data_IF_565753365534
#
_entry.id   IF_565753365534
#
_cell.length_a   1.000
_cell.length_b   1.000
_cell.length_c   1.000
_cell.angle_alpha   90.00
_cell.angle_beta   90.00
_cell.angle_gamma   90.00
#
_symmetry.space_group_name_H-M   'P 1'
#
loop_
_entity.id
_entity.type
_entity.pdbx_description
1 polymer ?
#
# COMPACT_ATOMS: atom_id res chain seq x y z
N UNK A 1 -12.08 20.10 0.28
CA UNK A 1 -10.68 20.09 1.01
C UNK A 1 -10.07 19.32 0.47
N UNK A 2 -8.96 18.56 -0.37
CA UNK A 2 -7.95 17.89 -0.58
C UNK A 2 -7.47 17.85 0.66
N UNK A 3 -8.03 16.20 1.08
CA UNK A 3 -7.08 15.61 2.52
C UNK A 3 -6.05 14.91 1.69
N UNK A 4 -4.87 15.51 1.42
CA UNK A 4 -4.03 14.67 0.51
C UNK A 4 -3.22 13.85 1.93
N UNK A 5 -3.60 12.79 1.41
CA UNK A 5 -2.89 11.62 2.34
C UNK A 5 -2.15 11.44 2.17
N UNK A 6 -0.77 11.43 3.04
CA UNK A 6 0.61 11.21 2.56
C UNK A 6 0.97 9.56 2.47
N UNK A 7 1.77 9.37 1.74
CA UNK A 7 2.31 7.63 1.53
C UNK A 7 2.23 7.04 2.54
N UNK A 8 2.84 7.44 3.46
CA UNK A 8 2.80 6.70 5.19
C UNK A 8 2.29 6.58 5.79
N UNK A 9 1.19 7.58 5.24
CA UNK A 9 -0.38 7.35 6.01
C UNK A 9 -1.08 5.99 5.02
N UNK A 10 -0.70 6.21 3.60
CA UNK A 10 -1.52 4.59 3.26
C UNK A 10 -0.55 3.63 3.57
N UNK A 11 0.17 3.03 3.53
CA UNK A 11 1.52 2.16 3.87
C UNK A 11 1.00 1.77 5.25
N UNK A 12 0.91 3.00 6.15
CA UNK A 12 0.17 2.31 7.53
C UNK A 12 -0.98 1.85 7.69
N UNK A 13 -2.06 2.32 7.02
CA UNK A 13 -3.23 1.98 6.97
C UNK A 13 -3.60 0.40 6.36
N UNK A 14 -2.49 -0.35 5.11
CA UNK A 14 -2.85 -1.57 4.84
C UNK A 14 -2.05 -2.62 5.47
N UNK A 15 -0.77 -2.13 6.43
CA UNK A 15 0.02 -2.66 7.71
C UNK A 15 -0.99 -2.46 8.78
N UNK A 16 -1.47 -1.99 9.07
CA UNK A 16 -2.86 -1.95 10.25
C UNK A 16 -3.46 -3.35 9.74
N UNK A 17 -4.15 -2.84 8.72
CA UNK A 17 -5.33 -3.64 8.27
C UNK A 17 -4.44 -5.37 7.82
N UNK A 18 -3.64 -5.63 7.25
CA UNK A 18 -2.80 -6.55 7.63
C UNK A 18 -2.36 -7.31 8.88
N UNK A 19 -2.13 -6.81 9.19
CA UNK A 19 -1.93 -7.17 10.99
C UNK A 19 -3.11 -7.42 11.85
N UNK A 20 -4.47 -6.86 11.59
CA UNK A 20 -5.75 -7.08 12.26
C UNK A 20 -6.00 -8.53 11.25
N UNK A 21 -6.07 -8.61 10.48
CA UNK A 21 -6.80 -9.70 9.77
C UNK A 21 -5.58 -11.24 10.16
N UNK A 22 -4.05 -11.01 9.74
CA UNK A 22 -3.19 -12.07 10.54
C UNK A 22 -3.74 -12.44 11.92
N UNK A 23 -3.69 -11.68 13.36
CA UNK A 23 -4.37 -11.35 14.03
C UNK A 23 -5.62 -12.55 14.24
N UNK A 24 -6.67 -12.46 13.69
CA UNK A 24 -7.54 -13.29 13.37
C UNK A 24 -7.45 -14.50 12.99
N UNK A 25 -6.50 -14.97 12.54
CA UNK A 25 -5.79 -15.94 11.60
C UNK A 25 -6.37 -16.01 10.44
N UNK A 26 -6.70 -14.80 9.80
CA UNK A 26 -6.62 -14.83 8.19
C UNK A 26 -5.26 -14.67 7.81
N UNK A 27 -4.88 -15.06 5.92
CA UNK A 27 -4.00 -14.80 5.70
C UNK A 27 -4.39 -14.46 3.97
N UNK A 28 -4.51 -12.93 4.24
CA UNK A 28 -4.59 -12.01 3.51
C UNK A 28 -3.68 -11.79 2.44
N UNK A 29 -3.97 -11.83 0.96
CA UNK A 29 -2.99 -12.01 -0.25
C UNK A 29 -2.98 -10.80 -0.97
N UNK A 30 -3.99 -9.94 -0.98
CA UNK A 30 -4.64 -8.97 -1.58
C UNK A 30 -4.46 -7.84 -1.34
N UNK A 31 -4.62 -6.15 -1.80
CA UNK A 31 -5.03 -5.28 -1.50
C UNK A 31 -5.70 -4.65 -2.32
N UNK A 32 -6.79 -4.21 -2.21
CA UNK A 32 -7.70 -3.06 -3.25
C UNK A 32 -7.08 -1.86 -3.06
N UNK A 33 -6.87 -0.99 -4.15
CA UNK A 33 -7.18 0.44 -3.53
C UNK A 33 -7.22 1.26 -5.05
N UNK A 34 -7.61 2.66 -4.95
CA UNK A 34 -7.84 3.22 -5.83
C UNK A 34 -6.51 4.34 -7.02
N UNK A 35 -6.81 4.04 -8.01
CA UNK A 35 -5.88 4.40 -9.07
C UNK A 35 -5.51 5.46 -8.49
N UNK A 36 -5.87 6.33 -8.40
CA UNK A 36 -4.73 7.66 -7.51
C UNK A 36 -3.77 7.16 -6.23
N UNK A 37 -4.65 6.09 -5.43
CA UNK A 37 -3.84 5.76 -4.43
C UNK A 37 -2.29 4.95 -4.70
N UNK A 38 -3.11 3.82 -5.90
CA UNK A 38 -1.53 3.35 -6.80
C UNK A 38 -1.05 4.60 -7.14
N UNK A 39 -1.08 5.46 -7.92
CA UNK A 39 -0.24 6.56 -8.17
C UNK A 39 0.46 7.38 -7.18
N UNK A 40 0.30 7.46 -6.22
CA UNK A 40 0.85 7.81 -5.19
C UNK A 40 1.76 6.76 -4.34
N UNK A 41 1.63 5.87 -4.19
CA UNK A 41 2.59 5.08 -3.41
C UNK A 41 3.67 4.65 -5.25
N UNK A 42 3.22 4.56 -5.98
CA UNK A 42 4.64 4.21 -7.32
C UNK A 42 5.38 5.47 -7.32
N UNK A 43 4.90 6.47 -7.46
CA UNK A 43 5.56 8.03 -7.02
C UNK A 43 6.71 7.94 -5.69
N UNK A 44 6.09 7.13 -4.86
CA UNK A 44 6.76 7.17 -3.45
C UNK A 44 7.82 6.07 -3.41
N UNK A 45 7.44 5.31 -4.10
CA UNK A 45 8.49 3.88 -4.42
C UNK A 45 9.66 4.46 -5.16
N UNK A 46 9.37 4.89 -6.44
CA UNK A 46 10.32 5.19 -7.84
C UNK A 46 11.13 6.95 -6.39
N UNK A 47 10.51 7.32 -5.89
CA UNK A 47 11.03 8.68 -4.78
C UNK A 47 12.25 7.88 -3.59
N UNK A 48 11.83 6.30 -3.23
CA UNK A 48 12.73 5.85 -2.18
C UNK A 48 13.53 5.24 -2.87
N UNK A 49 13.67 4.56 -3.97
CA UNK A 49 14.84 4.05 -5.51
C UNK A 49 15.43 5.32 -5.79
N UNK A 50 15.51 6.03 -5.86
CA UNK A 50 16.36 7.51 -5.94
C UNK A 50 17.52 7.35 -4.56
N UNK A 51 17.28 6.80 -3.53
CA UNK A 51 17.56 6.49 -2.14
C UNK A 51 19.04 5.95 -2.49
N UNK A 52 20.22 6.36 -2.03
CA UNK A 52 21.19 5.56 -1.54
C UNK A 52 21.09 4.46 -1.22
N UNK A 53 20.13 3.84 0.06
CA UNK A 53 19.66 3.17 1.14
C UNK A 53 19.32 1.73 0.47
N UNK A 54 18.77 1.75 -0.79
CA UNK A 54 18.13 0.68 -1.75
C UNK A 54 16.51 0.58 -1.30
N UNK A 55 15.73 0.27 -2.58
CA UNK A 55 14.36 0.08 -2.29
C UNK A 55 13.75 -0.40 -0.98
N UNK A 56 12.37 0.13 -0.98
CA UNK A 56 11.88 -0.72 0.01
C UNK A 56 11.59 -1.66 -0.02
N UNK A 57 11.64 -3.12 0.42
CA UNK A 57 11.43 -4.63 0.21
C UNK A 57 10.33 -4.12 0.24
N UNK A 58 9.30 -3.80 0.76
CA UNK A 58 7.90 -3.85 1.10
C UNK A 58 6.64 -3.20 0.14
N UNK A 59 7.46 -2.35 -0.94
CA UNK A 59 6.90 -1.80 -1.59
C UNK A 59 7.30 -1.84 -3.23
N UNK A 60 6.59 -3.35 -3.89
CA UNK A 60 7.17 -3.93 -4.76
C UNK A 60 6.24 -2.84 -6.18
N UNK A 61 6.57 -3.00 -7.28
CA UNK A 61 5.79 -1.95 -8.89
C UNK A 61 4.39 -2.80 -8.22
N UNK A 62 3.74 -3.94 -8.17
CA UNK A 62 2.63 -4.35 -7.99
C UNK A 62 2.23 -4.85 -6.83
N UNK A 63 3.15 -4.41 -5.79
CA UNK A 63 2.94 -5.59 -4.33
C UNK A 63 3.08 -3.81 -3.50
N UNK A 64 2.47 -4.70 -2.23
CA UNK A 64 2.63 -4.07 -0.62
C UNK A 64 2.51 -5.05 -0.01
N UNK A 65 3.46 -5.58 1.08
CA UNK A 65 3.93 -6.34 2.45
C UNK A 65 3.85 -7.43 1.52
N UNK A 66 3.96 -7.94 0.33
CA UNK A 66 3.44 -9.07 -0.40
C UNK A 66 1.80 -9.55 -0.80
N UNK A 67 1.24 -7.96 -0.63
CA UNK A 67 0.02 -8.36 -1.39
C UNK A 67 -0.42 -7.66 -2.85
N UNK A 68 -0.97 -8.66 -3.39
CA UNK A 68 -0.95 -7.92 -4.53
C UNK A 68 -1.87 -6.55 -4.87
N UNK A 69 -1.39 -5.57 -5.18
CA UNK A 69 -2.55 -4.25 -5.47
C UNK A 69 -3.68 -5.01 -6.74
N UNK A 70 -4.64 -4.63 -6.17
CA UNK A 70 -5.66 -4.50 -7.18
C UNK A 70 -6.46 -3.08 -7.39
N UNK A 71 -6.77 -2.40 -8.51
CA UNK A 71 -7.02 -1.28 -8.72
C UNK A 71 -8.58 -1.55 -8.42
N UNK A 72 -9.16 -0.94 -7.69
CA UNK A 72 -10.96 -1.13 -7.85
C UNK A 72 -11.51 0.73 -7.19
N UNK A 73 -12.64 1.15 -7.68
CA UNK A 73 -13.30 2.26 -6.91
C UNK A 73 -13.24 1.79 -4.95
N UNK A 74 -12.51 2.46 -4.93
CA UNK A 74 -12.26 2.93 -2.96
C UNK A 74 -11.88 3.76 -2.73
N UNK A 75 -12.39 4.13 -1.35
CA UNK A 75 -12.33 5.24 -0.96
C UNK A 75 -11.20 5.83 -0.25
N UNK A 76 -10.73 4.45 0.21
CA UNK A 76 -9.49 3.55 1.47
C UNK A 76 -9.07 2.67 0.79
N UNK A 77 -8.07 2.13 1.15
CA UNK A 77 -7.62 1.09 0.80
C UNK A 77 -8.13 -0.50 1.74
N UNK A 78 -8.40 -1.69 1.22
CA UNK A 78 -8.94 -3.06 1.60
C UNK A 78 -7.79 -3.97 1.39
N UNK A 79 -7.40 -4.70 2.68
CA UNK A 79 -6.89 -5.84 2.42
C UNK A 79 -7.67 -6.96 2.78
N UNK A 80 -7.18 -7.87 1.63
CA UNK A 80 -8.25 -9.15 1.52
C UNK A 80 -7.53 -10.14 1.70
#
# INVERSE_FOLDING_TARGET
>A
METTIRPEELIAEIYRQLHEAQSRGKNPDTVLMSLDQYRLLDWYRNFLGETPEGGAEYLEKYAVFGLEILIEQVESPQVQ
#
